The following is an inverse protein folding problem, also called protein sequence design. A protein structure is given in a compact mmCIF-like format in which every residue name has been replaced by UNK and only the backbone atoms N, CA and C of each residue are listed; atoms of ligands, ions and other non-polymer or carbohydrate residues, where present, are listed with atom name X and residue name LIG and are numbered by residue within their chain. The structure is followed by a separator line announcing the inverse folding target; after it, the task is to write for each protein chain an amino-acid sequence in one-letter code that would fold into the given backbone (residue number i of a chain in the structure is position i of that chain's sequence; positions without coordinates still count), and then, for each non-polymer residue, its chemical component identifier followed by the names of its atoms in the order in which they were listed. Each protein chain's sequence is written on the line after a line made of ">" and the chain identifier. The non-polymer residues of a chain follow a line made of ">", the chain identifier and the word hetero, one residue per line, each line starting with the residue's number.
data_IF_242383485189
#
_entry.id   IF_242383485189
#
_cell.length_a   1.000
_cell.length_b   1.000
_cell.length_c   1.000
_cell.angle_alpha   90.00
_cell.angle_beta   90.00
_cell.angle_gamma   90.00
#
_symmetry.space_group_name_H-M   'P 1'
#
loop_
_entity.id
_entity.type
_entity.pdbx_description
1 polymer ?
#
# COMPACT_ATOMS: atom_id res chain seq x y z
N UNK A 1 36.98 62.24 33.66
CA UNK A 1 37.60 61.21 32.24
C UNK A 1 37.00 60.07 32.38
N UNK A 2 37.12 59.87 30.95
CA UNK A 2 35.60 59.38 30.31
C UNK A 2 35.62 57.87 30.61
N UNK A 3 34.46 57.98 30.74
CA UNK A 3 33.30 56.29 30.36
C UNK A 3 33.39 56.38 28.96
N UNK A 4 34.92 55.70 28.73
CA UNK A 4 35.00 55.31 27.12
C UNK A 4 34.12 53.64 27.55
N UNK A 5 32.81 53.89 26.88
CA UNK A 5 32.08 53.11 26.70
C UNK A 5 32.91 51.57 26.13
N UNK A 6 33.48 50.47 26.46
CA UNK A 6 33.60 49.07 26.26
C UNK A 6 33.30 49.08 23.96
N UNK A 7 33.83 49.17 23.30
CA UNK A 7 33.33 49.25 22.62
C UNK A 7 32.84 48.00 21.40
N UNK A 8 33.75 47.03 22.76
CA UNK A 8 33.62 45.83 22.46
C UNK A 8 31.79 44.98 22.93
N UNK A 9 31.88 45.40 24.54
CA UNK A 9 30.40 45.36 24.99
C UNK A 9 29.23 46.08 24.06
N UNK A 10 29.26 47.15 23.60
CA UNK A 10 28.24 47.95 23.02
C UNK A 10 28.15 46.99 21.81
N UNK A 11 28.74 46.19 21.29
CA UNK A 11 28.39 45.72 19.72
C UNK A 11 28.32 44.37 20.29
N UNK A 12 28.70 43.88 21.34
CA UNK A 12 28.17 42.38 21.60
C UNK A 12 26.36 42.22 22.27
N UNK A 13 26.11 43.43 22.95
CA UNK A 13 24.81 43.87 23.25
C UNK A 13 23.59 44.17 22.12
N UNK A 14 24.56 44.92 21.28
CA UNK A 14 23.88 44.76 20.25
C UNK A 14 23.45 43.86 19.29
N UNK A 15 24.93 42.64 19.20
CA UNK A 15 24.65 41.27 18.32
C UNK A 15 23.55 40.44 19.20
N UNK A 16 23.85 40.47 20.60
CA UNK A 16 22.75 39.35 21.58
C UNK A 16 21.27 40.11 21.17
N UNK A 17 21.03 40.79 20.86
CA UNK A 17 19.85 41.83 20.30
C UNK A 17 19.09 41.09 19.10
N UNK A 18 20.01 41.25 18.25
CA UNK A 18 19.73 40.79 16.58
C UNK A 18 19.75 39.11 16.70
N UNK A 19 20.62 38.94 17.12
CA UNK A 19 21.07 36.76 17.00
C UNK A 19 20.40 36.51 18.85
N UNK A 20 19.64 36.15 19.00
CA UNK A 20 19.01 35.63 20.25
C UNK A 20 19.80 34.39 20.33
N UNK A 21 19.72 33.46 18.95
CA UNK A 21 20.91 32.20 19.21
C UNK A 21 22.26 32.54 19.07
N UNK A 22 22.71 33.82 19.32
CA UNK A 22 24.20 34.27 19.93
C UNK A 22 24.49 33.48 21.02
N UNK A 23 25.46 32.33 21.19
CA UNK A 23 25.96 31.95 22.41
C UNK A 23 27.44 32.47 22.87
N UNK A 24 27.50 33.27 23.65
CA UNK A 24 28.78 33.82 24.42
C UNK A 24 29.88 32.73 25.39
N UNK A 25 30.80 32.37 24.81
CA UNK A 25 31.91 32.02 25.69
C UNK A 25 32.74 32.54 25.91
N UNK A 26 33.19 33.53 26.50
CA UNK A 26 33.95 34.26 27.10
C UNK A 26 33.10 35.97 27.37
N UNK A 27 33.48 36.95 28.22
CA UNK A 27 33.21 38.14 28.30
C UNK A 27 33.12 38.78 26.94
N UNK A 28 34.41 38.60 25.82
CA UNK A 28 34.25 39.49 24.62
C UNK A 28 34.30 38.07 23.99
N UNK A 29 33.91 37.27 23.65
CA UNK A 29 34.14 36.18 22.85
C UNK A 29 32.36 35.53 22.38
N UNK A 30 32.33 35.12 21.21
CA UNK A 30 31.13 34.76 20.81
C UNK A 30 31.00 33.41 20.18
N UNK A 31 29.93 32.94 19.97
CA UNK A 31 29.57 31.76 18.50
C UNK A 31 28.31 32.01 17.86
N UNK A 32 28.23 31.57 16.80
CA UNK A 32 27.02 31.43 16.12
C UNK A 32 27.10 30.30 15.08
N UNK A 33 25.74 30.04 14.99
CA UNK A 33 25.12 29.16 13.50
C UNK A 33 24.78 29.87 12.35
N UNK A 34 25.44 30.25 11.13
CA UNK A 34 24.94 30.91 10.18
C UNK A 34 24.38 29.86 9.11
N UNK A 35 22.76 30.20 8.60
CA UNK A 35 22.48 29.54 7.64
C UNK A 35 22.81 30.35 6.50
N UNK A 36 23.52 29.46 5.35
CA UNK A 36 23.91 30.03 3.71
C UNK A 36 22.24 29.05 3.04
N UNK A 37 21.93 30.33 2.40
CA UNK A 37 21.00 29.99 1.29
C UNK A 37 21.80 29.66 0.12
N UNK A 38 21.05 28.45 -0.59
CA UNK A 38 21.31 27.75 -1.63
C UNK A 38 20.21 28.19 -3.11
N UNK A 39 20.65 29.41 -4.23
CA UNK A 39 19.91 30.01 -4.76
C UNK A 39 19.46 28.92 -5.79
N UNK A 40 20.13 27.64 -5.84
CA UNK A 40 20.31 26.63 -6.92
C UNK A 40 20.32 25.46 -6.10
N UNK A 41 20.09 24.37 -6.17
CA UNK A 41 20.88 22.88 -6.12
C UNK A 41 22.13 22.77 -6.24
N UNK A 42 22.80 22.41 -5.31
CA UNK A 42 24.07 21.67 -5.95
C UNK A 42 24.86 20.43 -5.67
N UNK A 43 25.40 19.92 -6.69
CA UNK A 43 25.67 18.43 -7.00
C UNK A 43 26.66 17.91 -6.45
N UNK A 44 26.60 17.30 -5.25
CA UNK A 44 27.60 16.55 -4.45
C UNK A 44 27.81 15.09 -5.17
N UNK A 45 29.28 14.76 -4.80
CA UNK A 45 29.67 13.36 -5.54
C UNK A 45 29.75 12.41 -4.51
N UNK A 46 29.31 11.11 -3.86
CA UNK A 46 29.29 10.52 -2.72
C UNK A 46 30.49 9.97 -2.98
N UNK A 47 31.50 9.53 -2.51
CA UNK A 47 32.69 8.70 -2.83
C UNK A 47 32.80 7.22 -3.57
N UNK A 48 33.14 6.89 -4.93
CA UNK A 48 33.26 6.11 -5.52
C UNK A 48 32.71 6.61 -6.78
N UNK A 49 31.97 5.91 -7.69
CA UNK A 49 31.52 5.77 -9.19
C UNK A 49 29.82 6.29 -9.22
N UNK A 50 29.54 6.72 -8.19
CA UNK A 50 28.38 7.15 -7.96
C UNK A 50 27.55 8.28 -8.54
N UNK A 51 26.70 8.16 -9.21
CA UNK A 51 25.68 9.16 -9.44
C UNK A 51 26.18 10.35 -8.70
N UNK A 52 25.91 11.99 -8.92
CA UNK A 52 25.79 13.34 -8.21
C UNK A 52 24.39 13.01 -7.69
N UNK A 53 24.31 13.79 -6.90
CA UNK A 53 23.66 13.83 -5.84
C UNK A 53 23.25 15.54 -5.57
N UNK A 54 21.93 15.96 -5.99
CA UNK A 54 21.61 16.94 -5.74
C UNK A 54 21.44 17.49 -4.22
N UNK A 55 22.08 18.33 -3.68
CA UNK A 55 20.72 19.05 -2.17
C UNK A 55 20.65 20.43 -2.57
N UNK A 56 19.56 20.91 -1.23
CA UNK A 56 19.29 22.52 -1.35
C UNK A 56 19.38 23.30 -0.21
N UNK A 57 20.10 22.41 0.76
CA UNK A 57 20.41 22.48 2.32
C UNK A 57 21.63 21.78 2.59
N UNK A 58 22.31 22.94 3.18
CA UNK A 58 23.46 22.74 3.61
C UNK A 58 23.60 23.09 5.39
N UNK A 59 24.51 22.13 6.42
CA UNK A 59 25.00 22.48 7.23
C UNK A 59 25.29 24.10 7.88
N UNK A 60 24.63 24.43 8.89
CA UNK A 60 25.35 26.09 8.94
C UNK A 60 26.84 25.90 8.96
N UNK A 61 27.09 27.83 9.20
CA UNK A 61 28.42 27.63 9.14
C UNK A 61 28.99 28.12 10.57
N UNK A 62 29.71 27.63 11.14
CA UNK A 62 29.73 28.05 12.94
C UNK A 62 30.66 29.29 12.57
N UNK A 63 30.41 30.43 12.89
CA UNK A 63 31.54 31.61 13.26
C UNK A 63 31.47 31.74 14.66
N UNK A 64 32.91 31.53 14.96
CA UNK A 64 33.68 32.14 16.21
C UNK A 64 34.30 33.50 16.33
N UNK A 65 34.01 33.96 17.20
CA UNK A 65 34.72 35.35 17.39
C UNK A 65 35.60 35.55 18.66
N UNK A 66 36.19 36.05 19.01
CA UNK A 66 36.91 36.87 20.17
C UNK A 66 37.65 38.20 20.08
N UNK A 67 37.21 39.12 20.81
CA UNK A 67 37.60 40.98 20.59
C UNK A 67 38.47 40.67 21.83
N UNK A 68 39.87 40.90 20.83
CA UNK A 68 41.14 41.65 21.83
C UNK A 68 40.89 42.49 22.41
N UNK A 69 42.02 43.19 23.08
CA UNK A 69 42.50 44.42 23.80
C UNK A 69 42.62 44.85 22.33
N UNK A 70 41.90 46.50 22.48
CA UNK A 70 42.28 47.01 21.25
C UNK A 70 41.80 46.92 19.94
N UNK A 71 40.59 45.99 20.07
CA UNK A 71 39.65 45.93 19.16
C UNK A 71 38.26 47.09 19.41
N UNK A 72 37.61 47.90 18.28
CA UNK A 72 38.18 47.83 16.90
C UNK A 72 39.29 48.39 16.52
N UNK A 73 40.08 49.86 17.27
CA UNK A 73 40.17 50.79 16.66
C UNK A 73 42.03 50.33 16.14
N UNK A 74 42.72 49.43 17.08
CA UNK A 74 43.90 49.52 16.68
C UNK A 74 44.46 47.56 16.56
N UNK A 75 43.20 46.86 16.90
CA UNK A 75 43.34 45.40 16.47
C UNK A 75 42.12 44.54 15.73
N UNK A 76 42.60 43.77 15.07
CA UNK A 76 41.10 42.88 14.40
C UNK A 76 41.09 41.82 15.40
N UNK A 77 39.43 41.77 14.89
CA UNK A 77 39.00 40.05 15.53
C UNK A 77 39.27 39.54 15.42
N UNK A 78 39.48 38.15 16.80
CA UNK A 78 40.05 37.14 16.07
C UNK A 78 39.11 36.00 15.60
N UNK A 79 38.67 35.47 14.63
CA UNK A 79 37.74 34.55 14.21
C UNK A 79 38.05 33.59 13.81
N UNK A 80 36.90 32.24 14.00
CA UNK A 80 37.32 30.98 13.15
C UNK A 80 36.52 30.74 12.46
N UNK A 81 36.20 30.30 11.49
CA UNK A 81 34.81 29.77 10.42
C UNK A 81 35.04 28.05 10.53
N UNK A 82 34.56 27.30 10.70
CA UNK A 82 34.42 25.74 10.53
C UNK A 82 32.75 25.76 10.08
N UNK A 83 32.81 24.52 8.52
CA UNK A 83 31.72 23.93 8.15
C UNK A 83 31.80 22.48 7.81
N UNK A 84 30.86 21.84 7.57
CA UNK A 84 30.72 20.54 7.58
C UNK A 84 31.12 20.38 5.84
N UNK A 85 30.76 21.13 5.27
CA UNK A 85 31.14 21.67 3.45
C UNK A 85 32.33 22.66 3.16
N UNK A 86 33.43 22.82 4.51
CA UNK A 86 34.61 23.67 4.16
C UNK A 86 35.52 22.65 3.91
N UNK A 87 36.88 22.84 3.94
CA UNK A 87 37.91 22.40 3.90
C UNK A 87 38.40 23.46 5.13
N UNK A 88 39.34 22.88 6.21
CA UNK A 88 39.99 24.14 7.15
C UNK A 88 41.01 25.22 6.02
N UNK A 89 41.70 24.53 5.22
CA UNK A 89 42.47 25.03 4.29
C UNK A 89 42.47 26.48 3.04
N UNK A 90 40.70 26.04 3.10
CA UNK A 90 40.16 27.33 2.58
C UNK A 90 39.85 28.27 3.52
N UNK A 91 38.94 27.86 4.70
CA UNK A 91 38.95 28.76 5.59
C UNK A 91 39.91 29.65 6.24
N UNK A 92 40.84 28.82 6.26
CA UNK A 92 42.11 29.60 6.78
C UNK A 92 43.29 30.61 5.89
N UNK A 93 42.94 30.25 4.30
CA UNK A 93 43.39 31.02 3.26
C UNK A 93 42.91 32.14 2.35
N UNK A 94 41.80 31.81 2.40
CA UNK A 94 40.86 32.35 1.75
C UNK A 94 39.73 33.20 2.22
N UNK A 95 39.14 32.10 3.03
CA UNK A 95 37.40 33.07 4.00
C UNK A 95 37.94 33.96 4.94
N UNK A 96 38.75 33.59 6.10
CA UNK A 96 38.90 34.38 7.20
C UNK A 96 40.10 35.78 7.12
N UNK A 97 40.92 35.48 5.88
CA UNK A 97 41.35 37.09 5.18
C UNK A 97 40.40 38.08 4.53
N UNK A 98 39.16 37.13 3.49
CA UNK A 98 38.25 38.18 2.85
C UNK A 98 37.20 38.68 4.36
N UNK A 99 36.89 38.22 5.29
CA UNK A 99 36.23 38.72 6.57
C UNK A 99 37.01 40.02 7.08
N UNK A 100 38.42 39.46 7.31
CA UNK A 100 39.64 40.48 8.08
C UNK A 100 39.85 41.67 7.33
N UNK A 101 39.29 41.73 5.74
CA UNK A 101 39.74 42.96 4.77
C UNK A 101 38.37 43.77 5.24
N UNK A 102 37.51 43.51 5.73
CA UNK A 102 36.07 44.42 6.27
C UNK A 102 36.35 45.07 7.39
N UNK A 103 37.04 44.51 8.41
CA UNK A 103 37.87 45.07 9.43
C UNK A 103 39.11 46.39 8.63
N UNK A 104 40.30 45.44 8.03
CA UNK A 104 41.49 46.57 7.54
C UNK A 104 40.38 47.74 7.03
N UNK A 105 39.43 47.57 5.92
CA UNK A 105 38.84 49.14 5.53
C UNK A 105 38.03 49.56 6.01
N UNK A 106 37.45 49.39 7.15
CA UNK A 106 36.46 50.24 8.15
C UNK A 106 37.56 50.75 9.22
N UNK A 107 38.10 49.79 10.42
CA UNK A 107 38.26 50.39 11.50
C UNK A 107 37.14 50.58 12.50
N UNK A 108 36.30 50.27 12.72
CA UNK A 108 34.77 49.71 13.11
C UNK A 108 34.56 48.70 13.62
N UNK A 109 33.53 48.20 14.72
CA UNK A 109 32.99 47.47 14.91
C UNK A 109 32.31 46.78 14.03
N UNK A 110 32.43 45.55 13.36
CA UNK A 110 32.65 44.39 12.26
C UNK A 110 31.51 43.58 12.21
N UNK A 111 31.44 42.83 13.59
CA UNK A 111 30.80 41.79 13.56
C UNK A 111 29.70 41.44 13.13
N UNK A 112 28.78 42.09 13.18
CA UNK A 112 27.79 42.36 12.47
C UNK A 112 27.51 42.10 11.10
N UNK A 113 28.73 43.05 10.62
CA UNK A 113 29.20 43.16 8.55
C UNK A 113 29.52 41.59 8.47
N UNK A 114 30.51 40.80 9.27
CA UNK A 114 31.30 40.01 8.80
C UNK A 114 29.73 38.70 9.06
N UNK A 115 28.93 38.55 9.89
CA UNK A 115 27.58 37.89 9.86
C UNK A 115 26.90 37.88 8.27
N UNK A 116 26.40 39.36 8.59
CA UNK A 116 25.63 39.84 7.29
C UNK A 116 26.34 39.20 5.96
N UNK A 117 27.91 39.63 5.77
CA UNK A 117 28.35 38.93 4.51
C UNK A 117 28.51 37.56 4.32
N UNK A 118 28.01 36.60 5.29
CA UNK A 118 28.66 34.98 5.62
C UNK A 118 27.31 34.99 4.73
N UNK A 119 25.96 35.63 5.31
CA UNK A 119 24.51 35.31 4.92
C UNK A 119 24.43 35.83 3.52
N UNK A 120 24.84 36.58 3.22
CA UNK A 120 24.43 37.48 1.87
C UNK A 120 25.50 37.24 0.56
N UNK A 121 26.53 37.10 1.01
CA UNK A 121 27.38 36.86 -0.21
C UNK A 121 28.42 35.66 -0.07
N UNK A 122 28.06 34.48 0.84
CA UNK A 122 28.94 33.52 1.36
C UNK A 122 28.85 32.78 0.50
N UNK A 123 27.75 31.92 -0.06
CA UNK A 123 27.49 31.40 -1.23
C UNK A 123 28.28 31.60 -2.53
N UNK A 124 28.31 32.80 -3.32
CA UNK A 124 29.44 32.77 -3.84
C UNK A 124 31.07 33.02 -3.65
N UNK A 125 31.38 33.45 -2.54
CA UNK A 125 32.65 33.40 -1.74
C UNK A 125 33.20 32.04 -1.69
N UNK A 126 32.13 31.14 -0.66
CA UNK A 126 32.98 30.14 -0.14
C UNK A 126 32.94 29.49 -1.04
N UNK A 127 31.92 28.70 -2.07
CA UNK A 127 31.78 27.75 -2.98
C UNK A 127 32.62 27.92 -4.28
N UNK A 128 33.43 26.99 -4.90
CA UNK A 128 34.12 27.03 -5.75
C UNK A 128 33.52 25.75 -6.73
N UNK A 129 32.45 25.54 -7.71
CA UNK A 129 31.66 24.81 -8.17
C UNK A 129 31.19 23.46 -7.92
N UNK A 130 32.18 22.66 -6.62
CA UNK A 130 32.13 21.48 -6.29
C UNK A 130 32.84 21.38 -4.75
N UNK A 131 32.05 20.88 -4.10
CA UNK A 131 32.54 20.60 -3.03
C UNK A 131 33.14 19.55 -2.72
N UNK A 132 34.54 19.12 -2.83
CA UNK A 132 35.52 18.27 -3.25
C UNK A 132 35.71 16.99 -2.23
N UNK A 133 35.71 17.62 -0.90
CA UNK A 133 36.54 16.91 0.25
C UNK A 133 35.44 17.12 1.56
N UNK A 134 34.42 16.67 1.97
CA UNK A 134 33.46 16.69 3.24
C UNK A 134 33.26 14.88 3.21
N UNK A 135 32.62 14.49 4.05
CA UNK A 135 31.57 13.15 4.55
C UNK A 135 30.18 13.63 3.91
N UNK A 136 30.20 13.07 2.55
CA UNK A 136 28.85 13.33 1.51
C UNK A 136 27.43 12.55 2.71
N UNK A 137 27.66 11.62 3.14
CA UNK A 137 26.94 11.32 4.02
C UNK A 137 26.54 12.58 5.29
N UNK A 138 27.26 13.00 5.77
CA UNK A 138 27.01 14.36 6.45
C UNK A 138 25.91 15.55 5.81
N UNK A 139 26.27 15.83 4.58
CA UNK A 139 25.59 16.71 3.57
C UNK A 139 24.31 16.02 3.35
N UNK A 140 23.76 15.20 3.08
CA UNK A 140 22.81 14.45 2.56
C UNK A 140 22.15 13.96 3.99
N UNK A 141 22.50 13.51 4.72
CA UNK A 141 21.83 13.71 6.26
C UNK A 141 21.16 14.68 6.79
N UNK A 142 22.05 16.17 6.49
CA UNK A 142 21.57 17.29 6.70
C UNK A 142 20.55 17.74 5.71
N UNK A 143 20.38 17.75 4.54
CA UNK A 143 19.75 17.98 3.53
C UNK A 143 18.56 17.21 3.47
N UNK A 144 18.66 15.69 4.25
CA UNK A 144 17.22 15.15 3.99
C UNK A 144 16.49 15.48 5.42
N UNK A 145 16.96 15.84 6.11
CA UNK A 145 16.66 16.47 8.15
C UNK A 145 15.75 17.38 7.71
N UNK A 146 17.04 18.54 6.81
CA UNK A 146 16.25 19.55 6.62
C UNK A 146 14.70 20.17 5.46
N UNK A 147 15.12 18.87 4.89
CA UNK A 147 13.74 18.73 3.63
C UNK A 147 12.39 18.20 4.72
N UNK A 148 12.97 17.81 5.84
CA UNK A 148 11.63 17.03 6.44
C UNK A 148 11.10 17.72 7.78
N UNK A 149 12.05 18.53 8.32
CA UNK A 149 11.15 19.90 9.09
C UNK A 149 10.81 20.97 8.33
N UNK A 150 11.19 21.07 6.76
CA UNK A 150 10.44 21.98 5.85
C UNK A 150 8.98 21.38 6.02
N UNK A 151 9.08 20.08 4.97
CA UNK A 151 7.97 19.60 5.07
C UNK A 151 6.55 19.54 6.61
N UNK A 152 7.31 19.10 7.87
CA UNK A 152 6.97 18.97 8.95
C UNK A 152 5.84 20.45 9.40
N UNK A 153 6.79 21.93 9.42
CA UNK A 153 6.37 23.04 9.32
C UNK A 153 5.22 23.24 8.17
N UNK A 154 4.92 23.20 7.26
CA UNK A 154 4.27 22.88 6.20
C UNK A 154 2.84 22.28 6.30
N UNK A 155 1.68 23.17 5.66
CA UNK A 155 0.14 23.01 6.13
C UNK A 155 -0.33 22.26 4.61
N UNK A 156 -0.83 20.70 4.71
CA UNK A 156 -0.98 20.20 3.39
C UNK A 156 -2.94 19.54 3.68
N UNK A 157 -3.49 20.39 2.37
CA UNK A 157 -4.61 19.74 2.89
C UNK A 157 -5.13 18.10 2.42
N UNK A 158 -5.23 17.71 3.17
CA UNK A 158 -5.62 16.37 3.13
C UNK A 158 -6.72 15.84 2.52
N UNK A 159 -7.09 15.39 1.13
CA UNK A 159 -8.46 15.37 0.25
C UNK A 159 -9.08 13.80 0.60
N UNK A 160 -8.72 12.89 1.75
CA UNK A 160 -10.31 12.28 2.36
C UNK A 160 -10.81 13.19 3.15
N UNK A 161 -10.29 13.57 4.20
CA UNK A 161 -11.02 14.80 5.47
C UNK A 161 -11.38 15.90 5.45
N UNK A 162 -10.58 16.45 4.33
CA UNK A 162 -10.54 17.69 3.65
C UNK A 162 -10.53 18.96 4.57
N UNK A 163 -9.49 18.40 5.73
CA UNK A 163 -8.96 19.56 6.03
C UNK A 163 -6.89 19.90 6.27
N UNK A 164 -6.68 21.04 6.62
CA UNK A 164 -5.56 21.51 6.30
C UNK A 164 -4.87 20.50 7.98
N UNK A 165 -3.82 19.88 7.73
CA UNK A 165 -2.92 19.80 8.49
C UNK A 165 -1.12 19.91 8.43
N UNK A 166 -0.66 20.13 9.71
CA UNK A 166 1.21 20.26 9.50
C UNK A 166 1.45 18.90 8.75
N UNK A 167 2.59 18.91 8.17
CA UNK A 167 3.19 17.75 7.45
C UNK A 167 3.71 16.81 8.63
N UNK A 168 3.96 17.48 10.07
CA UNK A 168 4.35 16.60 11.40
C UNK A 168 3.03 15.40 11.50
N UNK A 169 2.07 15.56 11.23
CA UNK A 169 0.83 14.46 11.23
C UNK A 169 0.34 14.08 10.23
N UNK A 170 0.60 13.87 8.82
CA UNK A 170 0.75 14.07 7.52
C UNK A 170 1.78 12.72 6.58
N UNK A 171 1.24 11.96 5.94
CA UNK A 171 2.34 11.28 5.35
C UNK A 171 2.28 11.37 3.82
N UNK A 172 3.40 11.35 3.64
CA UNK A 172 3.57 11.64 1.58
C UNK A 172 3.85 10.78 1.57
N UNK A 173 3.21 10.38 0.56
CA UNK A 173 3.67 8.75 0.24
C UNK A 173 4.88 9.30 -1.54
N UNK A 174 5.74 8.23 -1.86
CA UNK A 174 6.29 7.92 -3.58
C UNK A 174 5.80 8.63 -4.46
N UNK A 175 4.38 9.00 -4.66
CA UNK A 175 3.78 9.98 -5.39
C UNK A 175 3.71 11.28 -5.51
N UNK A 176 3.66 11.59 -3.99
CA UNK A 176 4.39 13.07 -3.47
C UNK A 176 2.97 13.38 -3.19
N UNK A 177 2.04 12.59 -3.13
CA UNK A 177 0.37 13.19 -2.61
C UNK A 177 0.54 12.87 -1.23
N UNK A 178 0.25 13.52 -0.33
CA UNK A 178 0.08 13.88 1.05
C UNK A 178 -1.47 13.69 1.53
N UNK A 179 -1.21 13.25 2.57
CA UNK A 179 -2.74 12.69 3.47
C UNK A 179 -2.36 12.79 5.13
N UNK A 180 -3.44 13.09 5.74
CA UNK A 180 -3.27 12.91 7.24
C UNK A 180 -3.07 11.30 7.44
N UNK A 181 -2.24 11.30 8.43
CA UNK A 181 -1.56 9.80 8.66
C UNK A 181 -3.15 9.04 9.15
N UNK A 182 -3.20 9.71 10.27
CA UNK A 182 -5.03 8.78 10.53
C UNK A 182 -6.38 8.52 9.77
N UNK A 183 -6.02 9.29 7.91
CA UNK A 183 -6.83 9.31 7.23
C UNK A 183 -6.64 8.21 6.15
N UNK A 184 -4.99 7.78 6.25
CA UNK A 184 -4.13 7.19 5.38
C UNK A 184 -4.60 5.90 6.06
N UNK A 185 -4.08 5.51 7.25
CA UNK A 185 -3.99 4.30 8.06
C UNK A 185 -5.90 3.85 7.75
N UNK A 186 -6.83 4.89 8.59
CA UNK A 186 -8.01 4.11 8.26
C UNK A 186 -8.27 3.45 6.93
N UNK A 187 -8.27 4.47 5.83
CA UNK A 187 -8.55 4.26 3.98
C UNK A 187 -8.25 3.04 4.08
N UNK A 188 -6.73 2.26 4.51
CA UNK A 188 -5.43 1.32 4.05
C UNK A 188 -6.31 0.14 5.09
N UNK A 189 -6.79 0.30 6.16
CA UNK A 189 -6.99 -0.77 7.23
C UNK A 189 -8.67 -1.08 6.48
N UNK A 190 -9.19 -0.55 5.71
CA UNK A 190 -10.63 -0.37 5.31
C UNK A 190 -10.30 -1.29 4.21
N UNK A 191 -9.33 -1.32 3.66
CA UNK A 191 -9.46 -1.42 2.10
C UNK A 191 -9.02 -3.21 2.67
N UNK A 192 -7.97 -3.46 3.78
CA UNK A 192 -7.43 -4.81 3.41
C UNK A 192 -8.89 -5.81 4.15
N UNK A 193 -8.83 -4.76 5.34
CA UNK A 193 -10.04 -5.65 6.14
C UNK A 193 -11.27 -6.26 5.14
N UNK A 194 -11.83 -5.55 4.32
CA UNK A 194 -12.71 -5.94 3.77
C UNK A 194 -12.23 -6.80 2.24
N UNK A 195 -11.06 -6.62 1.83
CA UNK A 195 -10.38 -7.65 1.02
C UNK A 195 -10.46 -7.04 -0.72
N UNK A 196 -10.39 -5.48 -0.71
CA UNK A 196 -10.36 -4.78 -2.09
C UNK A 196 -8.75 -4.57 -1.95
N UNK A 197 -8.08 -5.57 -2.26
CA UNK A 197 -6.70 -5.74 -2.24
C UNK A 197 -6.30 -5.01 -3.68
N UNK A 198 -7.01 -5.07 -4.59
CA UNK A 198 -6.44 -4.56 -5.94
C UNK A 198 -6.61 -2.92 -6.62
N UNK A 199 -7.61 -2.40 -5.02
CA UNK A 199 -7.43 -0.80 -4.53
C UNK A 199 -6.27 -0.51 -3.72
N UNK A 200 -5.26 -1.22 -2.97
CA UNK A 200 -4.67 -0.60 -2.27
C UNK A 200 -3.18 0.04 -3.28
N UNK A 201 -3.63 1.31 -2.91
CA UNK A 201 -3.61 2.33 -4.15
C UNK A 201 -2.95 3.49 -3.79
N UNK A 202 -2.64 5.05 -3.76
CA UNK A 202 -2.63 6.44 -3.77
C UNK A 202 -4.08 6.64 -3.65
N UNK A 203 -4.76 7.00 -2.34
CA UNK A 203 -6.16 7.62 -2.76
C UNK A 203 -6.46 8.75 -3.90
N UNK A 204 -5.56 8.94 -4.86
CA UNK A 204 -5.74 10.39 -5.19
C UNK A 204 -6.52 9.03 -6.76
N UNK A 205 -7.34 9.45 -7.42
CA UNK A 205 -8.33 8.77 -8.23
C UNK A 205 -7.65 8.65 -9.53
N UNK A 206 -6.31 9.47 -10.19
CA UNK A 206 -5.52 10.10 -11.30
C UNK A 206 -4.51 9.34 -11.02
N UNK A 207 -3.81 9.02 -9.83
CA UNK A 207 -2.52 8.81 -9.49
C UNK A 207 -2.30 6.88 -9.96
N UNK A 208 -3.20 6.52 -9.43
CA UNK A 208 -2.94 4.75 -9.37
C UNK A 208 -1.48 4.00 -9.34
N UNK A 209 -0.67 4.57 -8.42
CA UNK A 209 0.44 4.52 -8.30
C UNK A 209 -0.04 3.26 -6.96
N UNK A 210 0.97 2.46 -6.63
CA UNK A 210 0.89 1.49 -5.43
C UNK A 210 2.18 2.14 -4.18
N UNK A 211 1.20 1.69 -3.09
CA UNK A 211 1.72 2.23 -1.60
C UNK A 211 2.95 1.30 -2.04
N UNK A 212 4.42 1.89 -1.44
CA UNK A 212 5.51 1.30 -1.07
C UNK A 212 5.43 0.33 0.11
N UNK A 213 6.00 -1.41 -0.09
CA UNK A 213 5.67 -2.04 1.07
C UNK A 213 6.05 -1.42 2.44
N UNK A 214 7.16 -0.40 2.70
CA UNK A 214 7.52 -0.41 3.80
C UNK A 214 6.03 0.77 4.59
N UNK A 215 6.15 1.94 3.72
CA UNK A 215 4.95 2.93 4.04
C UNK A 215 3.65 2.17 4.64
N UNK A 216 3.21 1.19 3.63
CA UNK A 216 1.96 0.27 4.15
C UNK A 216 2.00 0.06 5.45
N UNK A 217 2.95 -0.90 5.49
CA UNK A 217 3.34 -1.68 7.17
C UNK A 217 3.37 -0.64 7.81
N UNK A 218 4.06 0.67 7.63
CA UNK A 218 4.06 1.77 8.89
C UNK A 218 3.19 2.31 9.20
N UNK A 219 1.94 2.57 7.73
CA UNK A 219 1.00 3.04 8.63
C UNK A 219 -0.35 1.66 9.34
N UNK A 220 -0.36 0.79 8.50
CA UNK A 220 -1.73 -0.38 9.11
C UNK A 220 -0.95 -1.29 10.08
N UNK A 221 0.29 -1.33 10.50
CA UNK A 221 0.83 -2.72 11.56
C UNK A 221 1.11 -3.78 10.92
N UNK A 222 1.96 -4.53 11.59
CA UNK A 222 2.31 -5.99 11.02
C UNK A 222 0.88 -6.73 11.06
N UNK A 223 0.27 -6.87 11.27
CA UNK A 223 -0.63 -8.01 11.27
C UNK A 223 -1.31 -7.93 10.51
N UNK A 224 -1.72 -6.89 9.91
CA UNK A 224 -2.77 -6.18 8.78
C UNK A 224 -1.91 -6.33 7.51
N UNK A 225 -0.80 -5.88 7.54
CA UNK A 225 0.36 -6.38 6.67
C UNK A 225 0.77 -7.39 5.99
N UNK A 226 0.45 -8.94 7.08
CA UNK A 226 0.93 -9.56 6.81
C UNK A 226 -0.70 -10.25 5.86
N UNK A 227 -1.61 -9.99 6.26
CA UNK A 227 -3.43 -10.05 6.01
C UNK A 227 -2.86 -9.44 4.54
N UNK A 228 -2.32 -8.75 4.30
CA UNK A 228 -2.90 -7.95 2.92
C UNK A 228 -1.65 -8.76 2.08
N UNK A 229 -0.58 -9.19 3.15
CA UNK A 229 0.40 -9.84 2.04
C UNK A 229 -0.39 -11.39 1.37
N UNK A 230 -1.23 -11.73 2.38
CA UNK A 230 -1.77 -13.66 2.27
C UNK A 230 -2.50 -13.04 1.06
N UNK A 231 -3.69 -12.22 1.31
CA UNK A 231 -4.78 -11.88 0.40
C UNK A 231 -3.95 -11.46 -0.91
N UNK A 232 -3.21 -10.67 -1.20
CA UNK A 232 -2.26 -10.32 -2.39
C UNK A 232 -1.89 -11.67 -3.19
N UNK A 233 -1.27 -12.42 -2.35
CA UNK A 233 -1.07 -13.64 -3.20
C UNK A 233 -2.09 -14.82 -3.51
N UNK A 234 -2.91 -15.06 -2.61
CA UNK A 234 -4.23 -15.30 -2.99
C UNK A 234 -4.81 -14.66 -4.18
N UNK A 235 -5.11 -13.68 -4.18
CA UNK A 235 -5.58 -12.95 -5.46
C UNK A 235 -4.78 -13.07 -6.82
N UNK A 236 -3.41 -13.58 -6.48
CA UNK A 236 -2.44 -13.27 -7.76
C UNK A 236 -2.62 -14.85 -7.85
N UNK A 237 -3.04 -15.91 -7.10
CA UNK A 237 -3.00 -17.31 -7.47
C UNK A 237 -4.60 -17.34 -8.48
N UNK A 238 -5.24 -17.07 -7.38
CA UNK A 238 -7.03 -16.70 -7.89
C UNK A 238 -7.13 -16.32 -9.67
N UNK A 239 -5.84 -15.36 -9.88
CA UNK A 239 -6.10 -14.99 -11.36
C UNK A 239 -5.72 -15.70 -12.77
N UNK A 240 -4.37 -16.73 -11.96
CA UNK A 240 -3.51 -17.37 -12.65
C UNK A 240 -4.34 -18.89 -13.14
N UNK A 241 -4.97 -18.73 -14.31
CA UNK A 241 -5.47 -19.97 -15.21
C UNK A 241 -4.83 -21.32 -14.59
N UNK A 242 -3.80 -21.41 -14.50
CA UNK A 242 -2.77 -22.70 -14.57
C UNK A 242 -2.34 -23.24 -12.71
N UNK A 243 -3.12 -22.30 -12.02
CA UNK A 243 -3.26 -23.34 -10.68
C UNK A 243 -4.43 -23.91 -10.56
N UNK A 244 -3.91 -24.49 -9.19
CA UNK A 244 -4.21 -25.60 -8.96
C UNK A 244 -4.76 -26.01 -7.27
N UNK A 245 -5.67 -26.31 -7.27
CA UNK A 245 -6.62 -26.29 -5.94
C UNK A 245 -5.91 -27.89 -5.32
N UNK A 246 -5.40 -28.05 -4.09
CA UNK A 246 -4.89 -29.48 -3.78
C UNK A 246 -6.31 -30.18 -3.31
N UNK A 247 -6.15 -31.35 -3.88
CA UNK A 247 -7.89 -32.23 -3.84
C UNK A 247 -7.93 -32.62 -1.94
N UNK A 248 -7.21 -32.45 -1.27
CA UNK A 248 -7.48 -32.57 -0.23
C UNK A 248 -8.44 -31.76 1.04
N UNK A 249 -9.35 -32.10 1.02
CA UNK A 249 -11.07 -31.32 1.64
C UNK A 249 -10.33 -31.00 3.17
N UNK A 250 -9.14 -31.28 3.41
CA UNK A 250 -8.62 -30.78 5.16
C UNK A 250 -7.13 -29.38 4.27
N UNK A 251 -7.32 -29.30 3.52
CA UNK A 251 -6.04 -28.33 2.36
C UNK A 251 -6.79 -27.38 1.45
N UNK A 252 -7.16 -27.81 0.60
CA UNK A 252 -7.20 -27.10 -0.64
C UNK A 252 -6.65 -26.45 -1.09
N UNK A 253 -5.39 -25.85 -0.48
CA UNK A 253 -4.16 -24.92 -0.65
C UNK A 253 -4.14 -24.78 -2.68
N UNK A 254 -3.84 -23.44 -2.32
CA UNK A 254 -3.56 -23.06 -3.67
C UNK A 254 -2.29 -23.28 -4.54
N UNK A 255 -2.06 -23.72 -5.70
CA UNK A 255 -1.24 -24.35 -6.41
C UNK A 255 -0.64 -23.65 -7.41
N UNK A 256 0.39 -23.24 -7.52
CA UNK A 256 1.36 -22.59 -8.70
C UNK A 256 1.87 -23.43 -9.43
N UNK A 257 1.60 -24.94 -10.02
CA UNK A 257 2.86 -25.47 -10.62
C UNK A 257 3.55 -24.74 -11.56
N UNK A 258 5.02 -25.30 -11.31
CA UNK A 258 6.55 -24.82 -12.25
C UNK A 258 6.37 -25.40 -13.52
N UNK A 259 6.25 -26.50 -14.01
CA UNK A 259 5.34 -26.32 -15.04
C UNK A 259 4.12 -27.27 -15.49
N UNK A 260 3.54 -25.97 -16.19
CA UNK A 260 2.02 -26.78 -16.68
C UNK A 260 1.77 -27.41 -17.88
N UNK A 261 2.87 -28.52 -18.11
CA UNK A 261 2.46 -29.39 -18.47
C UNK A 261 2.88 -30.56 -17.95
N UNK A 262 3.32 -30.43 -16.90
CA UNK A 262 3.99 -31.35 -15.91
C UNK A 262 2.50 -32.53 -15.17
N UNK A 263 2.28 -33.75 -15.28
CA UNK A 263 1.23 -34.52 -14.36
C UNK A 263 1.35 -34.49 -13.07
N UNK A 264 2.21 -34.41 -12.51
CA UNK A 264 3.01 -34.25 -11.61
C UNK A 264 3.04 -33.19 -10.66
N UNK A 265 1.69 -33.27 -9.54
CA UNK A 265 1.80 -32.18 -8.31
C UNK A 265 1.82 -32.10 -6.90
N UNK A 266 2.55 -31.32 -6.47
CA UNK A 266 2.95 -31.96 -5.08
C UNK A 266 2.51 -30.50 -4.42
N UNK A 267 2.00 -30.69 -3.58
CA UNK A 267 1.18 -29.36 -2.53
C UNK A 267 2.24 -29.01 -1.84
N UNK A 268 2.37 -27.76 -2.09
CA UNK A 268 2.96 -26.79 -0.43
C UNK A 268 3.01 -26.98 0.82
N UNK A 269 1.63 -27.02 1.18
CA UNK A 269 1.18 -27.22 2.62
C UNK A 269 1.43 -28.04 2.79
N UNK A 270 0.53 -29.38 2.31
CA UNK A 270 0.06 -30.79 2.77
C UNK A 270 1.20 -31.90 2.48
N UNK A 271 1.99 -31.42 2.07
CA UNK A 271 2.94 -32.31 0.50
C UNK A 271 2.47 -33.59 0.07
N UNK A 272 0.83 -33.52 0.17
CA UNK A 272 0.40 -34.41 -1.63
C UNK A 272 0.78 -34.47 -2.78
N UNK A 273 1.11 -35.71 -3.08
CA UNK A 273 1.43 -35.64 -4.54
C UNK A 273 0.22 -36.54 -5.33
N UNK A 274 -0.17 -35.61 -6.17
CA UNK A 274 -1.62 -35.88 -7.17
C UNK A 274 -1.30 -35.78 -8.51
N UNK A 275 -2.20 -35.58 -9.21
CA UNK A 275 -2.35 -35.79 -10.87
C UNK A 275 -3.24 -34.93 -10.75
N UNK A 276 -2.61 -33.96 -11.81
CA UNK A 276 -3.13 -32.45 -12.40
C UNK A 276 -3.56 -32.99 -13.35
N UNK A 277 -4.50 -33.95 -13.73
CA UNK A 277 -5.52 -34.38 -14.84
C UNK A 277 -6.89 -35.10 -14.36
N UNK A 278 -5.94 -35.35 -13.61
CA UNK A 278 -7.37 -36.69 -12.48
C UNK A 278 -7.40 -35.84 -10.99
N UNK A 279 -6.88 -35.14 -10.41
CA UNK A 279 -6.36 -34.93 -8.85
C UNK A 279 -6.35 -35.84 -8.00
N UNK A 280 -6.27 -36.73 -8.66
CA UNK A 280 -6.11 -38.30 -7.50
C UNK A 280 -4.63 -38.42 -6.93
N UNK A 281 -4.23 -39.01 -6.45
CA UNK A 281 -3.16 -39.90 -6.00
C UNK A 281 -1.81 -40.07 -7.48
N UNK A 282 -1.28 -39.66 -6.32
CA UNK A 282 -0.39 -39.56 -8.07
C UNK A 282 0.27 -40.79 -8.30
N UNK A 283 0.09 -41.66 -9.42
CA UNK A 283 -0.11 -42.14 -10.16
C UNK A 283 1.48 -42.92 -11.07
N UNK A 284 1.62 -42.68 -11.34
CA UNK A 284 3.38 -42.53 -12.08
C UNK A 284 2.71 -41.99 -13.51
N UNK A 285 3.46 -42.15 -14.67
CA UNK A 285 3.68 -42.25 -15.66
C UNK A 285 3.17 -43.03 -16.86
N UNK A 286 3.52 -44.16 -16.50
CA UNK A 286 3.18 -45.85 -17.13
C UNK A 286 1.34 -45.76 -16.99
N UNK A 287 1.05 -45.81 -15.48
CA UNK A 287 -0.42 -45.96 -15.12
C UNK A 287 -1.47 -44.80 -15.97
N UNK A 288 -2.25 -45.50 -16.65
CA UNK A 288 -3.22 -44.80 -17.61
C UNK A 288 -3.94 -43.86 -16.40
N UNK A 289 -4.14 -42.65 -16.86
CA UNK A 289 -5.07 -41.47 -15.98
C UNK A 289 -6.79 -41.75 -16.66
N UNK A 290 -6.99 -42.53 -15.56
CA UNK A 290 -8.62 -43.00 -16.04
C UNK A 290 -9.29 -42.41 -15.43
N UNK A 291 -9.86 -40.88 -15.99
CA UNK A 291 -10.94 -40.13 -15.64
C UNK A 291 -12.61 -40.42 -15.53
N UNK A 292 -12.94 -41.90 -16.49
CA UNK A 292 -13.98 -42.11 -16.37
C UNK A 292 -15.05 -43.05 -15.27
N UNK A 293 -15.12 -42.04 -14.41
CA UNK A 293 -15.86 -42.81 -13.58
C UNK A 293 -17.58 -42.19 -13.99
N UNK A 294 -18.92 -42.78 -13.97
CA UNK A 294 -20.08 -42.70 -14.29
C UNK A 294 -20.75 -42.62 -12.98
N UNK A 295 -22.23 -41.71 -13.17
CA UNK A 295 -22.98 -41.80 -12.17
C UNK A 295 -23.06 -43.18 -11.61
N UNK A 296 -23.60 -44.30 -12.59
CA UNK A 296 -23.85 -45.90 -12.01
C UNK A 296 -22.91 -46.31 -10.82
N UNK A 297 -21.67 -46.37 -11.69
CA UNK A 297 -20.59 -46.53 -10.58
C UNK A 297 -20.56 -46.12 -9.39
N UNK A 298 -20.81 -44.52 -9.42
CA UNK A 298 -21.09 -43.86 -7.94
C UNK A 298 -22.02 -44.42 -7.14
N UNK A 299 -23.30 -44.55 -7.67
CA UNK A 299 -24.01 -45.30 -6.90
C UNK A 299 -23.64 -46.76 -6.49
N UNK A 300 -23.26 -47.90 -7.44
CA UNK A 300 -22.58 -48.84 -6.99
C UNK A 300 -21.25 -48.75 -6.28
N UNK A 301 -20.82 -47.60 -5.79
CA UNK A 301 -19.81 -47.93 -4.96
C UNK A 301 -20.83 -47.59 -3.19
N UNK A 302 -21.71 -46.94 -3.69
CA UNK A 302 -22.58 -46.28 -2.18
C UNK A 302 -23.45 -47.20 -1.92
N UNK A 303 -23.73 -48.20 -2.84
CA UNK A 303 -24.41 -49.20 -2.21
C UNK A 303 -24.17 -50.97 -1.97
N UNK A 304 -22.95 -50.74 -1.91
CA UNK A 304 -22.17 -51.84 -1.91
C UNK A 304 -21.26 -52.06 -0.68
N UNK A 305 -21.80 -53.15 0.28
CA UNK A 305 -20.90 -53.01 1.52
C UNK A 305 -19.40 -53.01 1.18
N UNK A 306 -18.31 -52.73 2.47
CA UNK A 306 -17.34 -52.70 1.99
C UNK A 306 -16.39 -53.91 1.62
N UNK A 307 -17.00 -54.69 1.14
CA UNK A 307 -16.51 -56.17 0.43
C UNK A 307 -16.51 -56.05 -1.08
N UNK A 308 -15.98 -56.73 -2.16
CA UNK A 308 -16.30 -56.61 -3.74
C UNK A 308 -16.29 -55.70 -4.64
N UNK A 309 -16.84 -54.86 -5.03
CA UNK A 309 -16.84 -54.15 -6.15
C UNK A 309 -16.49 -52.63 -5.20
N UNK A 310 -16.97 -52.14 -4.45
CA UNK A 310 -16.24 -51.00 -3.83
C UNK A 310 -14.91 -51.09 -2.90
N UNK A 311 -14.56 -52.05 -2.64
CA UNK A 311 -12.89 -52.22 -2.36
C UNK A 311 -11.96 -52.47 -4.02
N UNK A 312 -12.60 -52.98 -5.23
CA UNK A 312 -12.28 -52.95 -6.78
C UNK A 312 -12.17 -51.50 -6.79
N UNK A 313 -13.12 -50.70 -6.57
CA UNK A 313 -13.24 -49.21 -6.86
C UNK A 313 -12.38 -48.07 -6.01
N UNK A 314 -12.26 -48.48 -5.11
CA UNK A 314 -11.05 -47.76 -4.21
C UNK A 314 -9.38 -47.97 -4.68
N UNK A 315 -9.21 -49.15 -4.95
CA UNK A 315 -7.68 -49.42 -5.47
C UNK A 315 -7.94 -48.86 -6.96
N UNK A 316 -8.57 -48.87 -7.96
CA UNK A 316 -8.72 -48.36 -9.20
C UNK A 316 -8.68 -46.77 -9.08
N UNK A 317 -9.25 -46.08 -8.43
CA UNK A 317 -9.70 -44.44 -8.23
C UNK A 317 -9.37 -43.97 -6.92
N UNK A 318 -8.93 -44.83 -5.81
CA UNK A 318 -8.49 -44.19 -4.79
C UNK A 318 -9.82 -44.38 -3.74
N UNK A 319 -9.53 -44.58 -2.89
CA UNK A 319 -10.39 -44.67 -1.29
C UNK A 319 -10.88 -43.22 -0.86
N UNK A 320 -10.12 -42.44 -0.67
CA UNK A 320 -10.50 -40.72 -0.66
C UNK A 320 -11.00 -40.13 -1.94
N UNK A 321 -10.83 -40.27 -2.85
CA UNK A 321 -11.47 -39.83 -4.19
C UNK A 321 -12.81 -40.61 -4.03
N UNK A 322 -13.12 -41.91 -4.03
CA UNK A 322 -14.53 -42.54 -3.97
C UNK A 322 -15.39 -42.28 -3.04
N UNK A 323 -14.77 -41.75 -1.80
CA UNK A 323 -15.53 -41.62 -0.43
C UNK A 323 -15.67 -40.33 -0.64
N UNK A 324 -15.09 -39.07 -1.23
CA UNK A 324 -15.50 -37.50 -1.55
C UNK A 324 -16.50 -37.75 -2.63
N UNK A 325 -16.41 -38.44 -3.71
CA UNK A 325 -17.34 -38.09 -4.82
C UNK A 325 -18.77 -38.91 -4.24
N UNK A 326 -18.29 -40.01 -3.81
CA UNK A 326 -19.81 -40.48 -3.10
C UNK A 326 -20.61 -38.89 -2.10
N UNK A 327 -19.70 -38.63 -1.18
CA UNK A 327 -20.29 -37.35 -0.39
C UNK A 327 -21.03 -36.66 -1.16
N UNK A 328 -20.55 -36.31 -2.57
CA UNK A 328 -20.61 -35.01 -3.18
C UNK A 328 -21.92 -35.35 -3.84
N UNK A 329 -22.09 -36.76 -4.49
CA UNK A 329 -23.37 -37.15 -4.71
C UNK A 329 -24.53 -37.44 -3.98
N UNK A 330 -24.47 -37.62 -2.99
CA UNK A 330 -25.13 -37.71 -1.71
C UNK A 330 -25.76 -36.67 -1.29
N UNK A 331 -25.27 -35.39 -1.22
CA UNK A 331 -25.51 -33.98 -0.93
C UNK A 331 -26.45 -33.64 -2.28
N UNK A 332 -26.19 -33.60 -3.38
CA UNK A 332 -26.51 -33.09 -4.66
C UNK A 332 -28.38 -33.73 -4.70
N UNK A 333 -27.85 -35.11 -3.93
CA UNK A 333 -29.68 -36.38 -4.35
C UNK A 333 -30.40 -35.45 -2.81
N UNK A 334 -29.83 -35.16 -2.06
CA UNK A 334 -30.35 -34.41 -0.87
C UNK A 334 -31.30 -33.37 -1.12
N UNK A 335 -30.12 -32.25 -1.81
CA UNK A 335 -30.23 -31.33 -2.38
C UNK A 335 -31.52 -31.33 -3.25
N UNK A 336 -31.76 -32.27 -4.16
CA UNK A 336 -33.20 -32.40 -5.48
C UNK A 336 -34.09 -32.74 -4.39
N UNK A 337 -33.92 -33.31 -3.20
CA UNK A 337 -35.08 -34.65 -2.52
C UNK A 337 -35.94 -32.92 -1.64
N UNK A 338 -34.82 -32.14 -1.70
CA UNK A 338 -35.03 -31.01 -0.29
C UNK A 338 -36.07 -29.93 -1.66
N UNK A 339 -35.56 -29.94 -2.65
CA UNK A 339 -36.54 -29.20 -3.42
C UNK A 339 -37.43 -29.55 -4.02
N UNK A 340 -37.73 -31.04 -3.96
CA UNK A 340 -38.95 -31.29 -4.32
C UNK A 340 -39.81 -31.31 -3.18
N UNK A 341 -39.37 -31.44 -1.89
CA UNK A 341 -39.93 -31.06 -0.68
C UNK A 341 -40.73 -29.83 -0.17
N UNK A 342 -39.86 -29.28 -0.71
CA UNK A 342 -40.17 -27.81 -0.51
C UNK A 342 -40.66 -26.69 -1.72
N UNK A 343 -40.90 -27.26 -2.58
CA UNK A 343 -41.88 -26.94 -4.26
C UNK A 343 -40.70 -26.10 -4.61
N UNK A 344 -39.12 -26.06 -4.28
CA UNK A 344 -38.43 -24.82 -5.02
C UNK A 344 -38.11 -25.21 -6.18
N UNK A 345 -38.83 -23.93 -7.13
CA UNK A 345 -38.27 -23.94 -8.84
C UNK A 345 -37.11 -23.69 -9.21
N UNK A 346 -36.56 -24.15 -10.28
CA UNK A 346 -35.44 -23.07 -11.22
C UNK A 346 -35.46 -22.42 -11.73
N UNK A 347 -34.58 -21.35 -12.09
CA UNK A 347 -35.01 -20.18 -12.47
C UNK A 347 -34.28 -20.75 -13.87
N UNK A 348 -35.01 -20.97 -15.09
CA UNK A 348 -35.02 -21.17 -16.76
C UNK A 348 -33.34 -20.88 -17.26
N UNK A 349 -33.03 -19.53 -16.60
CA UNK A 349 -32.06 -18.88 -17.62
C UNK A 349 -30.95 -19.03 -16.95
N UNK A 350 -30.64 -19.06 -15.75
CA UNK A 350 -29.30 -19.09 -14.42
C UNK A 350 -29.51 -19.92 -13.36
N UNK A 351 -30.62 -20.98 -13.51
CA UNK A 351 -30.73 -22.04 -12.83
C UNK A 351 -30.53 -21.34 -11.37
N UNK A 352 -30.86 -20.60 -10.62
CA UNK A 352 -30.71 -19.86 -9.66
C UNK A 352 -31.90 -21.02 -8.43
N UNK A 353 -32.21 -21.63 -7.51
CA UNK A 353 -33.35 -22.25 -6.86
C UNK A 353 -33.96 -20.94 -6.17
N UNK A 354 -35.18 -21.02 -6.59
CA UNK A 354 -36.16 -20.05 -6.30
C UNK A 354 -37.29 -20.65 -5.28
N UNK A 355 -37.50 -20.12 -3.78
CA UNK A 355 -38.82 -20.95 -3.21
C UNK A 355 -39.63 -19.54 -3.52
N UNK A 356 -40.52 -19.90 -3.49
CA UNK A 356 -42.24 -18.99 -3.37
C UNK A 356 -42.24 -18.38 -2.44
N UNK A 357 -42.24 -17.78 -1.63
CA UNK A 357 -42.87 -17.24 0.16
C UNK A 357 -44.29 -16.69 -0.05
N UNK A 358 -44.90 -16.28 -1.00
CA UNK A 358 -46.34 -15.52 -1.48
C UNK A 358 -46.87 -15.25 -2.75
N UNK A 359 -47.92 -14.59 -3.05
CA UNK A 359 -48.21 -14.49 -4.47
C UNK A 359 -48.20 -14.80 -5.41
N UNK A 360 -48.36 -14.71 -7.27
CA UNK A 360 -48.86 -15.26 -8.01
C UNK A 360 -48.01 -16.43 -9.03
N UNK A 361 -48.07 -16.78 -9.56
CA UNK A 361 -47.03 -18.16 -9.96
C UNK A 361 -46.20 -17.23 -11.35
N UNK A 362 -46.26 -16.23 -11.69
CA UNK A 362 -45.36 -14.90 -12.33
C UNK A 362 -44.53 -14.73 -11.63
N UNK A 363 -43.15 -14.99 -11.41
CA UNK A 363 -42.32 -15.23 -10.72
C UNK A 363 -41.07 -14.61 -11.80
N UNK A 364 -40.40 -13.64 -10.61
CA UNK A 364 -39.08 -12.91 -11.44
C UNK A 364 -37.68 -13.37 -10.66
N UNK A 365 -36.53 -13.94 -11.23
CA UNK A 365 -35.47 -14.11 -10.59
C UNK A 365 -34.72 -13.14 -9.78
N UNK A 366 -34.49 -13.43 -8.47
CA UNK A 366 -33.65 -12.19 -7.95
C UNK A 366 -32.50 -11.93 -8.18
N UNK A 367 -31.62 -12.96 -8.74
CA UNK A 367 -30.62 -13.11 -9.32
C UNK A 367 -30.60 -12.38 -10.52
N UNK A 368 -30.95 -13.28 -12.29
CA UNK A 368 -30.65 -12.48 -13.56
C UNK A 368 -32.21 -11.32 -13.75
N UNK A 369 -33.04 -11.19 -13.04
CA UNK A 369 -34.15 -10.53 -13.51
C UNK A 369 -35.18 -10.98 -14.37
N UNK A 370 -35.14 -12.36 -15.07
CA UNK A 370 -36.05 -13.10 -16.00
C UNK A 370 -37.32 -13.35 -15.41
N UNK A 371 -38.09 -13.00 -15.78
CA UNK A 371 -39.47 -13.23 -15.41
C UNK A 371 -39.64 -14.69 -16.20
N UNK A 372 -40.59 -15.52 -15.33
CA UNK A 372 -40.88 -17.08 -15.52
C UNK A 372 -42.06 -17.59 -14.90
N UNK A 373 -42.54 -18.25 -15.06
CA UNK A 373 -43.58 -19.26 -14.75
C UNK A 373 -43.23 -20.32 -13.77
N UNK A 374 -43.44 -19.94 -12.37
CA UNK A 374 -43.27 -20.96 -11.22
C UNK A 374 -43.71 -22.38 -11.64
N UNK A 375 -44.75 -22.63 -12.05
CA UNK A 375 -45.32 -23.93 -12.36
C UNK A 375 -44.64 -24.75 -13.44
N UNK A 376 -44.46 -24.40 -14.52
CA UNK A 376 -44.08 -24.93 -15.61
C UNK A 376 -42.30 -24.38 -16.29
N UNK A 377 -41.71 -23.95 -14.79
CA UNK A 377 -40.53 -23.33 -15.17
C UNK A 377 -39.89 -22.70 -16.97
N UNK A 378 -41.05 -22.24 -17.51
CA UNK A 378 -40.42 -21.54 -18.65
C UNK A 378 -40.60 -20.03 -18.31
N UNK A 379 -39.47 -19.58 -19.07
CA UNK A 379 -39.46 -18.44 -19.35
C UNK A 379 -40.03 -17.82 -19.86
N UNK A 380 -40.85 -16.21 -19.32
CA UNK A 380 -41.87 -15.91 -19.80
C UNK A 380 -41.47 -14.58 -20.42
N UNK A 381 -41.43 -14.54 -22.15
CA UNK A 381 -40.65 -13.68 -23.29
C UNK A 381 -41.52 -12.09 -23.31
N UNK A 382 -40.76 -11.18 -22.90
CA UNK A 382 -40.88 -9.88 -23.49
C UNK A 382 -41.36 -8.78 -22.09
N UNK A 383 -40.42 -7.71 -22.56
CA UNK A 383 -40.04 -6.85 -22.07
C UNK A 383 -42.07 -5.72 -22.41
N UNK A 384 -42.16 -6.24 -24.15
CA UNK A 384 -43.70 -5.93 -24.35
C UNK A 384 -44.87 -6.22 -23.83
N UNK A 385 -44.86 -7.40 -23.29
CA UNK A 385 -46.20 -8.48 -22.98
C UNK A 385 -45.75 -8.44 -21.57
N UNK A 386 -46.90 -8.38 -20.40
CA UNK A 386 -46.33 -8.62 -19.07
C UNK A 386 -46.01 -9.64 -18.81
N UNK A 387 -45.85 -10.77 -19.46
CA UNK A 387 -45.63 -11.92 -18.77
C UNK A 387 -47.05 -12.41 -18.40
N UNK A 388 -47.94 -11.71 -18.45
CA UNK A 388 -49.44 -12.68 -17.79
C UNK A 388 -50.10 -13.61 -19.54
N UNK A 389 -49.78 -13.27 -20.73
CA UNK A 389 -50.12 -13.68 -21.68
C UNK A 389 -50.20 -15.73 -21.37
N UNK A 390 -49.01 -15.85 -20.97
CA UNK A 390 -48.91 -17.38 -20.26
C UNK A 390 -50.17 -18.35 -19.29
N UNK A 391 -50.90 -17.02 -18.95
CA UNK A 391 -52.01 -17.74 -17.57
C UNK A 391 -52.94 -17.80 -18.89
N UNK A 392 -53.31 -16.59 -19.80
CA UNK A 392 -54.40 -16.00 -20.31
C UNK A 392 -54.65 -16.95 -21.69
N UNK A 393 -53.41 -17.61 -22.28
CA UNK A 393 -53.65 -18.30 -23.39
C UNK A 393 -54.17 -19.48 -22.88
N UNK A 394 -55.39 -20.15 -24.17
CA UNK A 394 -56.39 -21.27 -23.69
C UNK A 394 -55.21 -22.47 -24.33
N UNK A 395 -53.78 -22.26 -24.76
CA UNK A 395 -53.04 -23.64 -25.27
C UNK A 395 -52.32 -23.80 -24.42
N UNK A 396 -51.91 -22.80 -23.13
CA UNK A 396 -50.92 -22.69 -22.21
C UNK A 396 -51.59 -23.50 -21.36
N UNK A 397 -50.49 -25.20 -20.52
CA UNK A 397 -50.45 -25.53 -20.04
C UNK A 397 -50.96 -24.87 -18.84
N UNK A 398 -50.83 -24.05 -18.57
CA UNK A 398 -50.85 -22.99 -16.78
C UNK A 398 -51.95 -22.30 -17.72
N UNK A 399 -52.38 -22.00 -18.05
CA UNK A 399 -54.34 -21.45 -18.41
C UNK A 399 -54.93 -21.51 -17.21
N UNK A 400 -54.93 -20.07 -16.95
CA UNK A 400 -56.12 -19.86 -15.51
C UNK A 400 -55.32 -20.42 -14.28
N UNK A 401 -54.08 -20.43 -14.11
CA UNK A 401 -53.09 -21.27 -13.13
C UNK A 401 -52.49 -20.21 -12.10
N UNK A 402 -53.09 -18.78 -12.30
CA UNK A 402 -51.73 -17.11 -11.84
C UNK A 402 -51.87 -17.50 -10.22
N UNK A 403 -52.56 -17.96 -9.67
CA UNK A 403 -52.85 -18.07 -8.05
C UNK A 403 -53.30 -19.65 -7.94
N UNK A 404 -52.89 -20.30 -8.67
CA UNK A 404 -53.24 -21.78 -8.09
C UNK A 404 -52.32 -22.66 -7.30
N UNK A 405 -52.51 -23.09 -6.15
CA UNK A 405 -51.28 -23.86 -5.38
C UNK A 405 -51.10 -22.74 -4.61
N UNK A 406 -51.38 -21.22 -4.36
CA UNK A 406 -50.82 -20.39 -3.63
C UNK A 406 -51.57 -20.27 -2.57
N UNK A 407 -50.92 -19.41 -1.13
CA UNK A 407 -51.57 -19.73 0.13
C UNK A 407 -53.11 -19.24 0.30
N UNK A 408 -53.40 -18.35 -1.15
CA UNK A 408 -54.70 -17.70 -1.54
C UNK A 408 -55.70 -18.56 -1.84
N UNK A 409 -55.54 -20.13 -1.86
CA UNK A 409 -56.63 -20.83 -2.23
C UNK A 409 -56.66 -21.48 -0.87
N UNK A 410 -56.14 -21.70 0.33
CA UNK A 410 -55.85 -22.19 1.53
C UNK A 410 -56.77 -20.86 2.36
N UNK A 411 -56.86 -19.81 2.32
CA UNK A 411 -57.62 -19.20 3.13
C UNK A 411 -59.31 -18.74 2.59
N UNK A 412 -59.67 -19.74 1.18
CA UNK A 412 -60.46 -19.43 0.40
C UNK A 412 -61.83 -20.70 0.87
N UNK A 413 -61.12 -22.00 1.36
CA UNK A 413 -62.26 -22.53 1.59
C UNK A 413 -61.70 -22.90 3.15
#
# INVERSE_FOLDING_TARGET
>A
MSEDEDERMLELDALTAIYPELSMTGPHSGLLYIDIDLPHPISIHPSGDAAPVEIKHLPPVLFKFDLPVGYPETAPPKIMLDAAWMTPEECRSKHIPALLQLWEEAHEPVIYTMIDWITTNGFENFFNDEITRTNPDLLLNHDARSAQQEFERESFLCQICQYRKKGAVCTRLDCSHVYCTECLEAYYTALITQGYIDQVKCAEPTCGKRVDPSQLRALVGDELYERYQTLTKKFELEADPSTLICPRDSCQALIRPRNKEEMLCICSECKFAFCRKCQRSWHGYYTKCNNRLTPELIVAYLDDEPEGERVRLEMIFGRGFMARVGREYLIEKQFEEYKEKMNIQSCPECDTPIERSSGCNKMTCTKCRTPFCFLCGQTLLGYASNGYEHFNEIYSLCYRQLFTNTEIEEAAQ
#
